data_IF_615796734582
#
_entry.id   IF_615796734582
#
_cell.length_a   1.000
_cell.length_b   1.000
_cell.length_c   1.000
_cell.angle_alpha   90.00
_cell.angle_beta   90.00
_cell.angle_gamma   90.00
#
_symmetry.space_group_name_H-M   'P 1'
#
loop_
_entity.id
_entity.type
_entity.pdbx_description
1 polymer ?
#
# COMPACT_ATOMS: atom_id res chain seq x y z
N UNK A 1 -43.09 12.98 -42.16
CA UNK A 1 -44.43 12.28 -41.48
C UNK A 1 -44.08 11.13 -43.04
N UNK A 2 -44.08 10.07 -42.99
CA UNK A 2 -44.21 9.08 -41.95
C UNK A 2 -43.64 7.95 -42.37
N UNK A 3 -42.18 7.68 -41.38
CA UNK A 3 -40.95 6.61 -41.47
C UNK A 3 -42.32 5.52 -40.66
N UNK A 4 -42.84 5.77 -39.56
CA UNK A 4 -43.60 5.25 -38.96
C UNK A 4 -44.25 4.01 -39.36
N UNK A 5 -45.28 4.23 -40.59
CA UNK A 5 -46.06 3.39 -41.16
C UNK A 5 -45.68 2.36 -42.11
N UNK A 6 -44.10 2.63 -42.53
CA UNK A 6 -43.46 1.54 -43.07
C UNK A 6 -42.54 0.40 -42.54
N UNK A 7 -42.32 0.68 -41.08
CA UNK A 7 -41.13 -0.40 -39.72
C UNK A 7 -42.56 -1.46 -39.27
N UNK A 8 -44.01 -0.49 -39.13
CA UNK A 8 -45.22 -1.46 -38.36
C UNK A 8 -45.57 -2.57 -40.00
N UNK A 9 -45.88 -1.81 -40.66
CA UNK A 9 -46.29 -2.70 -41.78
C UNK A 9 -45.19 -4.40 -41.88
N UNK A 10 -43.92 -3.96 -41.73
CA UNK A 10 -42.90 -5.44 -42.19
C UNK A 10 -42.74 -6.10 -40.86
N UNK A 11 -43.58 -5.54 -39.77
CA UNK A 11 -43.63 -6.50 -38.56
C UNK A 11 -44.67 -7.24 -38.21
N UNK A 12 -45.90 -6.46 -39.02
CA UNK A 12 -46.73 -7.53 -39.12
C UNK A 12 -47.16 -9.20 -40.05
N UNK A 13 -46.17 -8.96 -41.09
CA UNK A 13 -46.64 -9.81 -41.93
C UNK A 13 -45.52 -11.25 -41.88
N UNK A 14 -44.84 -11.20 -40.66
CA UNK A 14 -43.88 -12.05 -39.73
C UNK A 14 -45.28 -13.13 -39.47
N UNK A 15 -45.04 -14.58 -39.28
CA UNK A 15 -46.04 -15.71 -38.58
C UNK A 15 -45.28 -15.63 -37.23
N UNK A 16 -46.48 -15.63 -36.29
CA UNK A 16 -46.54 -15.52 -34.97
C UNK A 16 -45.47 -16.53 -34.50
N UNK A 17 -45.43 -18.08 -35.13
CA UNK A 17 -44.15 -19.33 -34.60
C UNK A 17 -42.72 -18.83 -35.27
N UNK A 18 -42.94 -17.86 -36.19
CA UNK A 18 -41.03 -16.86 -36.70
C UNK A 18 -41.17 -16.23 -35.83
N UNK A 19 -41.96 -14.86 -35.40
CA UNK A 19 -41.50 -14.15 -34.39
C UNK A 19 -41.31 -14.57 -33.08
N UNK A 20 -41.28 -16.30 -32.34
CA UNK A 20 -41.08 -16.58 -31.12
C UNK A 20 -39.76 -17.16 -31.46
N UNK A 21 -39.28 -17.97 -32.97
CA UNK A 21 -37.90 -18.49 -33.03
C UNK A 21 -36.79 -16.97 -33.31
N UNK A 22 -37.64 -16.00 -33.72
CA UNK A 22 -36.44 -14.92 -33.69
C UNK A 22 -36.36 -14.55 -32.28
N UNK A 23 -37.23 -14.39 -31.31
CA UNK A 23 -37.30 -14.18 -29.84
C UNK A 23 -36.69 -15.00 -29.48
N UNK A 24 -36.58 -16.14 -29.61
CA UNK A 24 -35.85 -17.56 -28.83
C UNK A 24 -34.38 -17.16 -29.03
N UNK A 25 -34.00 -16.86 -30.19
CA UNK A 25 -32.86 -17.06 -31.24
C UNK A 25 -31.61 -15.80 -30.50
N UNK A 26 -32.93 -14.33 -30.51
CA UNK A 26 -32.23 -13.29 -30.01
C UNK A 26 -31.50 -13.26 -28.54
N UNK A 27 -32.42 -13.44 -27.66
CA UNK A 27 -32.58 -14.03 -26.18
C UNK A 27 -31.29 -15.30 -25.64
N UNK A 28 -31.20 -16.28 -26.77
CA UNK A 28 -29.82 -17.15 -26.69
C UNK A 28 -28.70 -16.45 -26.94
N UNK A 29 -28.46 -15.66 -27.76
CA UNK A 29 -27.59 -14.74 -28.67
C UNK A 29 -26.59 -13.42 -27.04
N UNK A 30 -28.28 -12.89 -26.34
CA UNK A 30 -28.34 -11.97 -25.25
C UNK A 30 -27.59 -12.56 -24.39
N UNK A 31 -28.04 -14.22 -23.97
CA UNK A 31 -27.56 -14.90 -22.79
C UNK A 31 -25.71 -15.01 -22.88
N UNK A 32 -25.34 -16.05 -24.50
CA UNK A 32 -24.45 -15.75 -24.97
C UNK A 32 -23.31 -14.88 -24.75
N UNK A 33 -23.33 -13.36 -25.16
CA UNK A 33 -22.53 -12.42 -25.11
C UNK A 33 -22.71 -12.15 -23.59
N UNK A 34 -23.99 -11.99 -22.58
CA UNK A 34 -23.77 -12.11 -21.12
C UNK A 34 -22.92 -13.08 -20.10
N UNK A 35 -22.35 -13.73 -20.67
CA UNK A 35 -22.15 -15.18 -20.49
C UNK A 35 -20.26 -14.63 -20.62
N UNK A 36 -19.94 -14.37 -21.91
CA UNK A 36 -19.00 -14.17 -22.56
C UNK A 36 -18.09 -12.54 -21.48
N UNK A 37 -19.21 -11.41 -21.18
CA UNK A 37 -18.74 -10.33 -20.82
C UNK A 37 -18.65 -10.44 -19.23
N UNK A 38 -19.28 -11.53 -18.23
CA UNK A 38 -19.31 -12.49 -17.43
C UNK A 38 -17.82 -12.78 -16.94
N UNK A 39 -17.07 -13.55 -17.78
CA UNK A 39 -15.85 -14.06 -18.10
C UNK A 39 -14.93 -13.37 -18.02
N UNK A 40 -15.31 -12.12 -18.60
CA UNK A 40 -14.03 -11.06 -18.71
C UNK A 40 -13.96 -10.17 -17.35
N UNK A 41 -15.19 -10.68 -16.59
CA UNK A 41 -14.90 -9.95 -15.18
C UNK A 41 -13.84 -10.67 -14.16
N UNK A 42 -13.38 -11.73 -14.65
CA UNK A 42 -12.35 -12.93 -14.23
C UNK A 42 -10.59 -11.95 -14.60
N UNK A 43 -10.73 -11.30 -15.22
CA UNK A 43 -9.47 -10.82 -16.23
C UNK A 43 -8.23 -10.31 -15.14
N UNK A 44 -8.77 -10.29 -13.26
CA UNK A 44 -7.55 -9.70 -12.60
C UNK A 44 -6.92 -11.64 -12.67
N UNK A 45 -6.99 -12.20 -13.65
CA UNK A 45 -6.40 -13.79 -13.52
C UNK A 45 -4.90 -13.95 -13.73
N UNK A 46 -5.03 -12.65 -14.13
CA UNK A 46 -3.21 -12.58 -14.92
C UNK A 46 -1.67 -12.22 -13.57
N UNK A 47 -2.19 -12.83 -12.43
CA UNK A 47 -1.60 -12.58 -11.09
C UNK A 47 -0.46 -13.68 -11.75
N UNK A 48 0.46 -13.07 -12.18
CA UNK A 48 1.81 -14.12 -11.92
C UNK A 48 2.12 -14.93 -11.06
N UNK A 49 2.41 -16.76 -11.53
CA UNK A 49 2.27 -17.22 -10.12
C UNK A 49 3.91 -17.78 -10.32
N UNK A 50 4.00 -17.75 -9.01
CA UNK A 50 5.15 -18.23 -8.58
C UNK A 50 5.82 -19.65 -7.59
N UNK A 51 6.77 -20.34 -8.32
CA UNK A 51 6.68 -21.39 -7.50
C UNK A 51 7.96 -21.52 -6.87
N UNK A 52 8.37 -21.47 -6.05
CA UNK A 52 9.79 -21.33 -5.08
C UNK A 52 9.68 -21.61 -3.92
N UNK A 53 11.11 -22.48 -3.27
CA UNK A 53 10.94 -23.40 -2.58
C UNK A 53 12.73 -22.69 -2.34
N UNK A 54 13.01 -22.13 -0.68
CA UNK A 54 14.39 -21.32 -0.31
C UNK A 54 13.79 -21.25 0.84
N UNK A 55 15.05 -21.61 1.55
CA UNK A 55 15.07 -21.90 3.28
C UNK A 55 17.14 -20.95 3.73
N UNK A 56 16.73 -20.17 4.37
CA UNK A 56 17.46 -19.30 4.21
C UNK A 56 18.32 -18.51 3.31
N UNK A 57 17.97 -18.12 2.75
CA UNK A 57 17.90 -17.62 1.56
C UNK A 57 18.36 -16.28 1.71
N UNK A 58 19.26 -15.31 1.09
CA UNK A 58 19.30 -13.68 0.91
C UNK A 58 18.03 -13.26 0.44
N UNK A 59 17.36 -11.88 1.17
CA UNK A 59 15.92 -11.74 0.02
C UNK A 59 17.27 -11.19 -1.29
N UNK A 60 18.39 -10.48 -1.82
CA UNK A 60 18.27 -10.62 -3.10
C UNK A 60 18.19 -11.19 -4.08
N UNK A 61 18.61 -12.75 -3.76
CA UNK A 61 18.86 -13.82 -4.46
C UNK A 61 17.16 -13.89 -4.60
N UNK A 62 16.42 -13.94 -3.84
CA UNK A 62 14.64 -14.34 -4.16
C UNK A 62 14.32 -13.58 -4.93
N UNK A 63 14.44 -11.92 -4.62
CA UNK A 63 13.90 -10.99 -5.42
C UNK A 63 14.31 -11.05 -6.91
N UNK A 64 15.54 -11.47 -7.18
CA UNK A 64 16.00 -12.24 -8.35
C UNK A 64 15.33 -13.13 -9.20
N UNK A 65 14.98 -14.26 -8.33
CA UNK A 65 14.19 -15.59 -8.50
C UNK A 65 12.72 -15.14 -9.36
N UNK A 66 12.19 -14.21 -8.60
CA UNK A 66 10.84 -13.79 -9.25
C UNK A 66 10.69 -12.86 -9.71
N UNK A 67 11.76 -11.99 -10.19
CA UNK A 67 12.26 -11.18 -11.71
C UNK A 67 12.11 -12.66 -12.62
N UNK A 68 12.20 -13.38 -12.42
CA UNK A 68 12.96 -14.28 -13.72
C UNK A 68 11.89 -15.06 -14.15
N UNK A 69 10.98 -15.05 -13.05
CA UNK A 69 9.46 -16.60 -12.91
C UNK A 69 8.37 -14.94 -13.34
N UNK A 70 8.53 -13.73 -13.27
CA UNK A 70 6.97 -13.18 -13.54
C UNK A 70 7.44 -11.95 -14.30
N UNK A 71 8.79 -11.51 -14.40
CA UNK A 71 8.84 -10.52 -15.20
C UNK A 71 8.85 -9.08 -14.45
N UNK A 72 8.44 -8.94 -12.91
CA UNK A 72 8.18 -7.82 -11.67
C UNK A 72 9.94 -7.13 -11.91
N UNK A 73 9.42 -5.77 -12.20
CA UNK A 73 11.17 -5.21 -11.88
C UNK A 73 11.19 -4.27 -9.97
N UNK A 74 12.23 -4.62 -10.03
CA UNK A 74 12.73 -4.17 -8.18
C UNK A 74 13.24 -3.43 -8.14
N UNK A 75 13.05 -2.73 -7.70
CA UNK A 75 14.10 -1.39 -6.87
C UNK A 75 14.45 -0.92 -5.64
N UNK A 76 15.99 -1.45 -4.92
CA UNK A 76 15.82 -0.95 -3.91
C UNK A 76 17.60 -0.44 -4.01
N UNK A 77 18.00 0.21 -2.76
CA UNK A 77 19.69 0.44 -2.81
C UNK A 77 20.09 -0.90 -2.05
N UNK A 78 20.88 -1.53 -2.54
CA UNK A 78 21.92 -2.62 -2.06
C UNK A 78 22.65 -2.33 -0.45
N UNK A 79 23.21 -1.13 0.20
CA UNK A 79 23.23 -0.86 1.31
C UNK A 79 22.09 -1.28 1.96
N UNK A 80 20.90 -0.80 1.43
CA UNK A 80 19.48 -0.31 2.37
C UNK A 80 19.29 -2.04 2.84
N UNK A 81 19.49 -2.62 1.83
CA UNK A 81 18.74 -4.44 1.90
C UNK A 81 19.88 -5.26 2.94
N UNK A 82 21.15 -4.95 2.38
CA UNK A 82 22.41 -6.14 2.84
C UNK A 82 22.21 -5.32 4.68
N UNK A 83 21.88 -4.17 4.89
CA UNK A 83 22.02 -3.88 6.34
C UNK A 83 20.35 -4.24 7.36
N UNK A 84 19.30 -4.68 6.23
CA UNK A 84 17.95 -4.71 7.01
C UNK A 84 16.97 -5.92 6.79
N UNK A 85 17.79 -6.61 5.83
CA UNK A 85 17.05 -7.87 4.91
C UNK A 85 17.74 -8.70 6.21
N UNK A 86 16.87 -9.99 6.42
CA UNK A 86 16.83 -10.82 7.22
C UNK A 86 16.49 -12.41 6.26
N UNK A 87 17.46 -13.60 6.53
CA UNK A 87 17.30 -14.16 5.43
C UNK A 87 15.91 -15.07 5.29
N UNK A 88 15.22 -15.41 3.85
CA UNK A 88 14.22 -15.32 3.49
C UNK A 88 13.77 -17.29 3.79
N UNK A 89 13.28 -17.62 4.19
CA UNK A 89 12.25 -19.27 4.40
C UNK A 89 11.29 -19.08 3.85
N UNK A 90 10.66 -19.67 2.43
CA UNK A 90 9.58 -19.53 1.86
C UNK A 90 9.34 -20.70 1.06
N UNK A 91 8.11 -21.10 1.45
CA UNK A 91 7.74 -22.35 0.62
C UNK A 91 6.13 -21.78 -0.40
N UNK A 92 6.74 -21.71 -1.53
CA UNK A 92 5.21 -20.87 -2.46
C UNK A 92 5.50 -22.07 -3.80
N UNK A 93 4.06 -22.23 -3.88
CA UNK A 93 3.49 -23.00 -4.91
C UNK A 93 2.44 -22.43 -5.27
N UNK A 94 2.44 -22.43 -7.02
CA UNK A 94 1.68 -21.80 -7.69
C UNK A 94 1.02 -20.84 -6.73
N UNK A 95 1.89 -20.01 -6.33
CA UNK A 95 1.44 -18.73 -5.61
C UNK A 95 1.59 -17.10 -6.56
N UNK A 96 -0.07 -16.47 -6.07
CA UNK A 96 0.52 -14.84 -6.71
C UNK A 96 1.32 -14.39 -6.26
N UNK A 97 2.19 -13.57 -7.10
CA UNK A 97 3.21 -13.03 -6.57
C UNK A 97 2.36 -11.83 -5.91
N UNK A 98 1.30 -11.37 -6.16
CA UNK A 98 0.98 -9.95 -4.87
C UNK A 98 0.96 -10.64 -2.98
N UNK A 99 0.44 -11.97 -3.62
CA UNK A 99 0.73 -12.92 -1.84
C UNK A 99 2.02 -13.23 -1.48
N UNK A 100 3.09 -13.71 -2.60
CA UNK A 100 3.94 -14.12 -2.00
C UNK A 100 4.83 -12.56 -1.86
N UNK A 101 4.61 -11.72 -2.24
CA UNK A 101 5.13 -10.21 -1.57
C UNK A 101 4.76 -9.88 -0.28
N UNK A 102 3.46 -10.12 -0.07
CA UNK A 102 2.88 -10.01 1.35
C UNK A 102 3.40 -10.65 2.81
N UNK A 103 3.59 -12.14 1.90
CA UNK A 103 4.46 -13.21 2.70
C UNK A 103 6.21 -12.76 3.08
N UNK A 104 6.48 -12.75 1.97
CA UNK A 104 8.14 -12.18 2.13
C UNK A 104 8.46 -10.81 2.65
N UNK A 105 7.33 -9.89 2.81
CA UNK A 105 8.04 -8.65 3.17
C UNK A 105 7.26 -8.53 4.97
N UNK A 106 6.35 -9.54 5.05
CA UNK A 106 6.05 -9.61 6.77
C UNK A 106 7.06 -10.18 7.44
N UNK A 107 7.89 -10.74 6.89
CA UNK A 107 9.12 -11.74 7.84
C UNK A 107 10.08 -10.21 7.51
N UNK A 108 10.24 -9.50 6.79
CA UNK A 108 10.83 -8.62 6.87
C UNK A 108 10.50 -6.80 7.82
N UNK A 109 10.79 -7.12 8.89
CA UNK A 109 10.38 -6.05 9.97
C UNK A 109 10.66 -4.70 10.18
N UNK A 110 11.92 -4.32 9.30
CA UNK A 110 12.53 -3.30 8.59
C UNK A 110 12.14 -2.91 7.82
N UNK A 111 11.76 -3.64 6.49
CA UNK A 111 11.41 -2.91 5.40
C UNK A 111 10.21 -2.70 5.16
N UNK A 112 10.17 -2.02 3.89
CA UNK A 112 8.68 -1.79 3.52
C UNK A 112 8.82 -1.76 1.82
N UNK A 113 7.30 -2.05 0.97
CA UNK A 113 7.43 -1.82 0.01
C UNK A 113 6.17 -1.27 -0.40
N UNK A 114 6.21 -1.06 -1.69
CA UNK A 114 5.31 -0.13 -2.37
C UNK A 114 5.03 -0.79 -4.07
N UNK A 115 4.02 -1.13 -4.37
CA UNK A 115 3.42 -1.93 -5.94
C UNK A 115 3.03 -0.72 -6.79
N UNK A 116 4.12 -0.49 -8.11
CA UNK A 116 3.41 0.68 -9.03
C UNK A 116 4.07 -0.27 -9.98
N UNK A 117 2.62 -0.30 -10.85
CA UNK A 117 2.34 -1.12 -12.11
C UNK A 117 3.16 -2.38 -11.49
N UNK A 118 4.28 -3.26 -12.39
CA UNK A 118 4.96 -3.98 -12.25
C UNK A 118 6.44 -3.74 -11.71
N UNK A 119 6.55 -2.87 -11.03
CA UNK A 119 7.76 -2.23 -10.48
C UNK A 119 7.42 -2.53 -8.77
N UNK A 120 8.37 -3.16 -7.87
CA UNK A 120 8.39 -3.05 -6.37
C UNK A 120 9.34 -2.65 -6.13
N UNK A 121 9.05 -1.07 -5.16
CA UNK A 121 9.63 -0.51 -4.42
C UNK A 121 10.35 -0.94 -2.92
N UNK A 122 11.46 -1.13 -3.09
CA UNK A 122 11.91 -1.39 -1.40
C UNK A 122 12.16 -0.45 -0.75
N UNK A 123 12.44 -0.43 0.48
CA UNK A 123 12.38 0.83 1.39
C UNK A 123 12.15 0.97 2.82
N UNK A 124 13.56 1.44 3.40
CA UNK A 124 13.15 0.87 4.91
C UNK A 124 11.93 1.58 5.23
N UNK A 125 11.31 0.65 6.41
CA UNK A 125 10.50 0.89 6.81
C UNK A 125 10.48 2.51 8.00
N UNK A 126 10.27 3.61 7.83
CA UNK A 126 10.29 4.37 8.59
C UNK A 126 9.44 3.91 9.76
N UNK A 127 9.94 4.49 11.08
CA UNK A 127 9.17 4.07 12.29
C UNK A 127 8.03 5.01 12.18
N UNK A 128 6.69 4.79 12.03
CA UNK A 128 5.33 6.41 12.62
C UNK A 128 5.97 6.94 13.12
N UNK A 129 6.82 8.03 12.46
CA UNK A 129 6.60 9.20 13.53
C UNK A 129 5.43 9.97 13.99
N UNK A 130 5.55 9.27 14.81
CA UNK A 130 4.55 9.43 15.71
C UNK A 130 3.30 10.77 15.58
N UNK A 131 2.06 11.16 14.95
CA UNK A 131 1.76 12.11 14.47
C UNK A 131 1.08 12.84 16.19
N UNK A 132 1.93 13.25 16.73
CA UNK A 132 1.62 13.88 17.92
C UNK A 132 1.60 15.36 17.47
N UNK A 133 0.81 16.09 18.52
CA UNK A 133 0.32 17.15 18.38
C UNK A 133 1.38 17.67 19.91
N UNK A 134 2.03 18.93 19.92
CA UNK A 134 3.06 19.19 20.83
C UNK A 134 2.23 20.50 21.44
N UNK A 135 1.96 20.14 22.52
CA UNK A 135 1.54 21.50 24.08
C UNK A 135 2.69 21.77 23.89
N UNK A 136 3.11 23.23 23.72
CA UNK A 136 4.30 23.79 24.68
C UNK A 136 4.09 25.13 25.22
N UNK A 137 5.00 25.57 26.23
CA UNK A 137 5.04 27.10 26.74
C UNK A 137 6.33 27.14 26.99
N UNK A 138 6.65 28.37 26.96
CA UNK A 138 8.09 28.86 26.48
C UNK A 138 8.04 30.21 27.97
N UNK A 139 9.23 30.23 28.75
CA UNK A 139 9.10 31.16 29.78
C UNK A 139 10.71 31.23 29.91
N UNK A 140 11.32 32.69 30.08
CA UNK A 140 12.48 33.09 30.61
C UNK A 140 12.98 32.94 32.25
N UNK A 141 13.96 32.58 32.73
CA UNK A 141 13.83 31.91 34.35
C UNK A 141 14.67 33.51 34.62
N UNK A 142 14.26 33.92 35.60
CA UNK A 142 14.67 35.61 36.24
C UNK A 142 15.82 35.44 36.68
N UNK A 143 16.03 34.49 37.36
CA UNK A 143 17.76 34.11 37.86
C UNK A 143 18.37 33.56 36.80
N UNK A 144 18.33 32.97 35.83
CA UNK A 144 19.78 32.49 35.15
C UNK A 144 20.02 33.10 33.58
N UNK A 145 18.59 33.80 33.44
CA UNK A 145 18.40 34.68 32.31
C UNK A 145 18.61 33.38 30.80
N UNK A 146 17.77 32.04 31.37
CA UNK A 146 17.77 31.10 30.16
C UNK A 146 16.38 30.99 30.07
N UNK A 147 16.29 30.75 28.73
CA UNK A 147 14.99 30.30 28.08
C UNK A 147 14.82 29.16 27.95
N UNK A 148 13.26 28.78 28.66
CA UNK A 148 13.19 27.25 28.51
C UNK A 148 11.86 26.74 28.31
N UNK A 149 11.92 25.76 27.19
CA UNK A 149 10.86 25.45 26.71
C UNK A 149 10.48 23.94 27.27
N UNK A 150 9.33 23.81 27.63
CA UNK A 150 8.85 22.70 28.18
C UNK A 150 7.89 22.58 27.10
N UNK A 151 7.21 20.92 27.43
CA UNK A 151 5.86 21.15 26.39
C UNK A 151 5.57 19.04 26.81
N UNK A 152 4.21 19.03 26.35
CA UNK A 152 3.94 17.40 26.10
C UNK A 152 3.90 16.93 24.71
N UNK A 153 4.02 15.81 24.21
CA UNK A 153 3.81 15.05 23.05
C UNK A 153 2.56 14.05 23.56
N UNK A 154 1.29 14.27 22.74
CA UNK A 154 0.74 13.01 22.39
C UNK A 154 0.13 12.77 21.71
N UNK A 155 -0.76 11.73 21.15
CA UNK A 155 -1.31 11.21 19.77
C UNK A 155 -2.63 11.86 19.59
N UNK A 156 -2.24 12.18 18.36
CA UNK A 156 -3.82 13.05 17.84
C UNK A 156 -4.98 12.23 17.69
N UNK A 157 -4.85 11.10 17.91
CA UNK A 157 -5.92 9.95 17.60
C UNK A 157 -6.28 9.81 19.21
N UNK A 158 -5.44 9.47 19.83
CA UNK A 158 -5.94 8.22 21.32
C UNK A 158 -5.53 9.22 22.38
N UNK A 159 -5.01 10.76 21.98
CA UNK A 159 -4.40 11.64 23.41
C UNK A 159 -4.18 10.80 24.43
N UNK A 160 -3.06 9.87 24.27
CA UNK A 160 -2.17 9.07 25.12
C UNK A 160 -0.76 9.93 24.74
N UNK A 161 0.00 9.88 26.14
CA UNK A 161 1.27 10.65 25.69
C UNK A 161 2.27 9.40 24.74
N UNK A 162 2.98 10.30 24.22
CA UNK A 162 4.19 9.45 23.42
C UNK A 162 5.62 9.41 24.56
N UNK A 163 6.20 8.27 24.61
CA UNK A 163 7.31 8.44 25.03
C UNK A 163 8.45 7.97 24.10
N UNK A 164 10.08 8.90 24.39
CA UNK A 164 10.63 8.34 23.39
C UNK A 164 11.18 9.54 22.04
N UNK A 165 10.11 10.50 21.95
CA UNK A 165 9.87 11.18 20.74
C UNK A 165 11.07 12.03 20.62
N UNK A 166 12.22 12.10 19.38
CA UNK A 166 12.97 13.00 19.34
C UNK A 166 12.61 14.27 19.19
N UNK A 167 12.46 15.89 19.96
CA UNK A 167 12.38 16.97 19.48
C UNK A 167 13.75 17.65 19.56
N UNK A 168 13.70 18.44 18.25
CA UNK A 168 14.79 19.69 18.02
C UNK A 168 14.11 20.49 18.05
N UNK A 169 15.24 21.81 18.63
CA UNK A 169 15.12 22.49 18.43
C UNK A 169 15.59 23.48 16.81
N UNK A 170 14.42 24.00 15.77
CA UNK A 170 14.96 24.15 14.58
C UNK A 170 16.23 25.16 14.08
N UNK A 171 16.40 25.72 14.97
CA UNK A 171 17.76 27.03 14.63
C UNK A 171 18.83 26.45 15.25
N UNK A 172 18.89 25.15 16.47
CA UNK A 172 19.89 25.11 17.19
C UNK A 172 20.33 23.60 16.82
N UNK A 173 21.46 23.10 17.46
CA UNK A 173 21.55 21.33 17.14
C UNK A 173 20.78 20.90 18.88
N UNK A 174 20.44 21.79 19.74
CA UNK A 174 19.78 21.00 20.86
C UNK A 174 18.81 20.11 20.31
N UNK A 175 18.97 19.09 21.11
CA UNK A 175 17.14 18.03 21.33
C UNK A 175 17.45 17.15 22.50
N UNK A 176 16.23 16.93 22.50
CA UNK A 176 15.70 16.45 23.94
C UNK A 176 14.80 15.06 23.47
N UNK A 177 14.42 14.19 24.41
CA UNK A 177 13.23 13.31 24.52
C UNK A 177 12.43 13.36 25.26
N UNK A 178 11.10 13.14 24.70
CA UNK A 178 9.72 12.97 25.53
C UNK A 178 10.30 11.59 26.60
N UNK A 179 9.90 11.71 27.84
CA UNK A 179 9.50 10.84 28.86
C UNK A 179 8.53 9.87 28.75
N UNK A 180 8.19 9.40 29.76
CA UNK A 180 7.34 8.54 30.00
C UNK A 180 5.80 9.09 29.79
N UNK A 181 5.68 10.15 30.77
CA UNK A 181 4.72 10.41 30.45
C UNK A 181 4.19 11.79 29.19
N UNK A 182 5.11 11.75 28.33
CA UNK A 182 5.18 12.77 27.24
C UNK A 182 5.61 13.89 26.78
N UNK A 183 6.57 14.21 28.64
CA UNK A 183 6.74 15.66 28.22
C UNK A 183 8.15 15.73 28.33
N UNK A 184 8.56 16.99 27.98
CA UNK A 184 10.14 17.55 27.72
C UNK A 184 10.22 18.71 27.90
N UNK A 185 11.70 18.71 28.22
CA UNK A 185 12.31 20.35 28.52
C UNK A 185 13.57 20.15 27.65
N UNK A 186 13.63 21.46 27.08
CA UNK A 186 14.44 22.72 26.41
C UNK A 186 15.20 23.65 26.89
N UNK A 187 16.32 23.98 27.65
CA UNK A 187 16.98 24.88 27.56
C UNK A 187 17.69 25.55 27.15
N UNK A 188 17.46 26.56 26.57
CA UNK A 188 19.00 27.22 25.46
C UNK A 188 19.01 28.41 25.90
N UNK A 189 20.34 29.04 25.53
CA UNK A 189 21.07 30.56 25.59
C UNK A 189 20.84 31.16 24.91
N UNK A 190 20.28 32.29 24.88
CA UNK A 190 20.23 33.29 23.31
C UNK A 190 21.27 34.00 23.70
N UNK A 191 23.10 33.48 23.02
CA UNK A 191 23.87 34.20 22.82
C UNK A 191 23.57 35.99 21.32
#
# INVERSE_FOLDING_TARGET
>A
MNFYHHVVGILSSIPRQTRWRIFMRVQLILISIFILLAQLQATDLRAQRVTLHVKGQNLQQVLKEVRKQTGYDFVYSPETLNANAQPVTIAANNTPVADLLKQLFAAQSRLQYTVDQNTVVVRVKKEPNPTGTIEMRRYQDAETKEWIIEGRVIDIETKEPIEGVTIRLKEDNLTTQSDRNGNFRIIYLRK
#
